data_IF_134653074712
#
_entry.id   IF_134653074712
#
_cell.length_a   1.000
_cell.length_b   1.000
_cell.length_c   1.000
_cell.angle_alpha   90.00
_cell.angle_beta   90.00
_cell.angle_gamma   90.00
#
_symmetry.space_group_name_H-M   'P 1'
#
loop_
_entity.id
_entity.type
_entity.pdbx_description
1 polymer ?
#
# COMPACT_ATOMS: atom_id res chain seq x y z
N UNK A 1 1.97 38.11 6.17
CA UNK A 1 1.92 37.18 5.01
C UNK A 1 2.05 36.40 5.74
N UNK A 2 0.78 35.16 5.26
CA UNK A 2 1.42 33.68 6.11
C UNK A 2 2.56 32.85 5.28
N UNK A 3 3.25 32.19 6.29
CA UNK A 3 4.94 32.16 5.65
C UNK A 3 4.48 30.74 4.19
N UNK A 4 5.08 30.59 3.39
CA UNK A 4 5.14 29.59 2.55
C UNK A 4 5.24 27.76 2.88
N UNK A 5 4.64 26.61 3.00
CA UNK A 5 4.17 25.35 3.17
C UNK A 5 5.62 25.34 2.57
N UNK A 6 6.55 24.61 2.90
CA UNK A 6 7.86 24.04 2.75
C UNK A 6 8.01 22.54 3.23
N UNK A 7 7.53 21.63 1.61
CA UNK A 7 7.81 20.03 1.88
C UNK A 7 9.19 19.88 2.16
N UNK A 8 9.41 18.46 3.34
CA UNK A 8 10.55 18.01 3.14
C UNK A 8 11.22 17.95 1.89
N UNK A 9 12.28 17.78 1.70
CA UNK A 9 13.29 17.44 0.05
C UNK A 9 12.65 16.33 -0.05
N UNK A 10 12.74 16.00 -1.49
CA UNK A 10 12.24 14.96 -2.38
C UNK A 10 10.97 14.24 -1.45
N UNK A 11 10.44 15.33 -1.07
CA UNK A 11 8.98 14.82 -0.70
C UNK A 11 7.84 14.34 -1.39
N UNK A 12 7.21 13.06 -1.20
CA UNK A 12 6.32 12.41 -2.52
C UNK A 12 5.36 11.72 -1.38
N UNK A 13 4.14 11.35 -1.90
CA UNK A 13 3.59 10.32 -1.66
C UNK A 13 3.56 9.17 -2.43
N UNK A 14 4.02 8.00 -1.47
CA UNK A 14 4.35 6.63 -2.10
C UNK A 14 3.06 6.04 -2.12
N UNK A 15 2.36 6.02 -1.00
CA UNK A 15 0.53 5.40 -1.56
C UNK A 15 -0.37 5.93 -0.64
N UNK A 16 -1.66 6.24 -0.47
CA UNK A 16 -2.66 6.76 0.62
C UNK A 16 -1.87 6.50 1.66
N UNK A 17 -1.96 7.85 2.56
CA UNK A 17 -1.14 7.61 4.00
C UNK A 17 0.34 7.55 4.54
N UNK A 18 0.76 7.19 3.18
CA UNK A 18 1.95 6.96 2.90
C UNK A 18 3.05 8.03 2.35
N UNK A 19 4.07 8.27 3.71
CA UNK A 19 4.61 9.71 2.60
C UNK A 19 6.03 9.48 2.88
N UNK A 20 6.89 9.82 1.70
CA UNK A 20 8.30 10.05 1.93
C UNK A 20 9.09 11.15 1.86
N UNK A 21 10.58 11.16 2.51
CA UNK A 21 11.07 12.39 2.13
C UNK A 21 12.84 12.13 2.44
N UNK A 22 13.29 13.16 2.72
CA UNK A 22 14.74 13.41 3.04
C UNK A 22 14.38 13.92 4.97
N UNK A 23 15.56 14.16 5.76
CA UNK A 23 15.51 14.20 6.90
C UNK A 23 14.55 15.93 7.54
N UNK A 24 13.77 15.73 8.14
CA UNK A 24 12.47 17.28 8.63
C UNK A 24 13.88 18.42 9.44
N UNK A 25 14.09 19.34 8.87
CA UNK A 25 13.83 20.41 9.14
C UNK A 25 12.95 21.12 9.90
N UNK A 26 13.16 22.41 10.43
CA UNK A 26 12.37 23.46 11.36
C UNK A 26 11.03 24.15 10.44
N UNK A 27 11.79 24.65 8.97
CA UNK A 27 10.86 24.87 8.04
C UNK A 27 10.01 24.04 7.47
N UNK A 28 9.96 22.57 7.93
CA UNK A 28 9.03 21.73 7.10
C UNK A 28 8.02 21.23 8.08
N UNK A 29 8.30 21.65 9.49
CA UNK A 29 7.53 21.15 10.64
C UNK A 29 5.66 21.62 10.44
N UNK A 30 5.66 22.81 9.65
CA UNK A 30 3.96 23.32 8.67
C UNK A 30 3.36 22.86 8.30
N UNK A 31 4.46 22.22 7.50
CA UNK A 31 3.82 21.29 6.14
C UNK A 31 3.49 20.04 6.89
N UNK A 32 4.72 19.14 7.78
CA UNK A 32 3.79 18.07 7.96
C UNK A 32 3.40 17.81 9.04
N UNK A 33 3.02 19.34 9.86
CA UNK A 33 1.64 18.85 10.94
C UNK A 33 0.63 19.10 9.86
N UNK A 34 0.23 19.12 8.52
CA UNK A 34 -0.63 19.29 7.57
C UNK A 34 -1.04 18.01 7.07
N UNK A 35 0.07 16.93 7.18
CA UNK A 35 -0.13 15.25 7.24
C UNK A 35 -1.39 14.94 8.28
N UNK A 36 -0.76 15.29 9.50
CA UNK A 36 -1.61 14.69 10.43
C UNK A 36 -1.15 13.39 11.12
N UNK A 37 0.20 13.12 10.38
CA UNK A 37 0.99 12.03 11.10
C UNK A 37 0.53 11.58 11.90
N UNK A 38 0.41 10.34 12.33
CA UNK A 38 0.65 9.50 13.22
C UNK A 38 2.13 8.93 14.04
N UNK A 39 2.99 8.62 12.80
CA UNK A 39 4.55 7.81 12.86
C UNK A 39 5.64 8.76 11.71
N UNK A 40 6.37 9.04 12.47
CA UNK A 40 7.74 9.15 11.58
C UNK A 40 8.98 8.17 11.81
N UNK A 41 8.92 8.01 10.94
CA UNK A 41 10.06 6.41 10.74
C UNK A 41 11.10 7.10 10.17
N UNK A 42 12.22 7.58 10.76
CA UNK A 42 13.63 7.59 10.45
C UNK A 42 14.46 6.61 10.30
N UNK A 43 15.46 6.41 9.10
CA UNK A 43 16.28 5.51 8.68
C UNK A 43 17.79 6.29 8.43
N UNK A 44 18.02 6.64 9.27
CA UNK A 44 19.30 6.96 9.42
C UNK A 44 20.83 6.12 10.46
N UNK A 45 21.51 7.37 10.41
CA UNK A 45 23.37 6.72 11.45
C UNK A 45 22.81 6.71 12.76
N UNK A 46 22.72 8.03 13.03
CA UNK A 46 22.51 8.43 14.33
C UNK A 46 20.84 8.72 14.85
N UNK A 47 20.84 9.37 16.40
CA UNK A 47 19.41 9.48 16.48
C UNK A 47 18.80 10.76 16.22
N UNK A 48 17.41 10.99 15.98
CA UNK A 48 17.21 11.75 15.57
C UNK A 48 17.19 13.16 16.36
N UNK A 49 17.44 14.35 16.05
CA UNK A 49 17.85 15.52 16.70
C UNK A 49 16.83 16.02 18.13
N UNK A 50 17.31 16.27 18.94
CA UNK A 50 16.32 16.95 19.44
C UNK A 50 15.00 17.96 18.90
N UNK A 51 15.17 18.70 18.05
CA UNK A 51 14.31 19.44 17.57
C UNK A 51 13.19 18.68 17.13
N UNK A 52 13.58 17.55 16.03
CA UNK A 52 12.38 16.68 15.61
C UNK A 52 11.73 16.06 16.57
N UNK A 53 12.27 15.39 17.54
CA UNK A 53 11.91 14.92 19.20
C UNK A 53 10.95 15.39 19.76
N UNK A 54 11.09 16.55 20.09
CA UNK A 54 10.14 17.70 20.38
C UNK A 54 8.85 18.18 19.54
N UNK A 55 9.54 18.14 17.98
CA UNK A 55 7.75 18.21 17.00
C UNK A 55 7.08 17.03 17.19
N UNK A 56 7.51 15.80 16.94
CA UNK A 56 6.94 14.35 17.29
C UNK A 56 6.23 15.05 18.29
N UNK A 57 6.44 14.80 19.83
CA UNK A 57 5.94 15.18 20.61
C UNK A 57 5.16 16.27 20.71
N UNK A 58 4.82 17.44 20.60
CA UNK A 58 4.40 18.16 20.43
C UNK A 58 3.05 18.11 19.19
N UNK A 59 3.25 16.84 18.64
CA UNK A 59 2.17 16.61 17.45
C UNK A 59 1.67 15.33 18.08
N UNK A 60 2.08 14.51 18.90
CA UNK A 60 1.50 13.63 19.32
C UNK A 60 2.02 12.63 18.33
N UNK A 61 2.91 12.91 17.39
CA UNK A 61 3.71 11.61 16.56
C UNK A 61 4.20 10.51 16.83
N UNK A 62 4.15 9.60 16.59
CA UNK A 62 5.66 8.15 17.24
C UNK A 62 6.66 8.44 16.19
N UNK A 63 7.90 8.96 16.87
CA UNK A 63 9.03 9.03 16.62
C UNK A 63 9.30 7.38 16.75
N UNK A 64 10.40 6.83 15.10
CA UNK A 64 10.41 5.48 15.39
C UNK A 64 11.58 5.96 14.59
N UNK A 65 13.24 5.04 15.02
CA UNK A 65 14.50 5.05 14.52
C UNK A 65 14.65 3.79 14.27
N UNK A 66 14.94 3.29 13.03
CA UNK A 66 16.06 2.15 13.03
C UNK A 66 17.38 2.39 12.68
N UNK A 67 18.38 1.87 12.92
CA UNK A 67 19.43 2.66 13.04
C UNK A 67 20.29 1.94 11.09
N UNK A 68 20.64 2.80 10.57
CA UNK A 68 20.91 2.76 9.15
C UNK A 68 22.30 3.38 8.47
N UNK A 69 23.54 2.88 8.53
CA UNK A 69 24.61 3.55 8.00
C UNK A 69 24.77 4.33 7.32
N UNK A 70 25.67 5.04 7.11
CA UNK A 70 26.02 5.59 5.92
C UNK A 70 26.47 5.10 4.84
N UNK A 71 25.94 5.61 3.30
CA UNK A 71 26.56 4.97 2.59
C UNK A 71 28.06 5.42 2.39
N UNK A 72 29.41 4.11 2.33
CA UNK A 72 30.58 4.79 2.34
C UNK A 72 31.27 4.04 1.19
N UNK A 73 30.62 2.83 0.70
CA UNK A 73 30.51 2.11 -0.56
C UNK A 73 29.76 1.31 -1.02
N UNK A 74 29.29 0.94 -0.24
CA UNK A 74 27.81 0.06 -0.43
C UNK A 74 26.74 0.68 0.12
N UNK A 75 25.69 -0.65 -0.45
CA UNK A 75 24.21 -0.17 -0.28
C UNK A 75 24.03 -0.40 1.66
N UNK A 76 23.84 0.92 2.31
CA UNK A 76 23.58 1.07 3.34
C UNK A 76 22.35 0.78 4.28
N UNK A 77 21.47 -0.14 3.43
CA UNK A 77 20.60 -0.64 4.20
C UNK A 77 20.68 -2.33 4.08
N UNK A 78 20.26 -2.78 4.89
CA UNK A 78 20.44 -4.22 4.88
C UNK A 78 18.99 -4.88 4.61
N UNK A 79 18.65 -6.44 4.65
CA UNK A 79 17.12 -6.97 4.41
C UNK A 79 16.85 -7.01 5.40
N UNK A 80 17.26 -7.20 6.55
CA UNK A 80 16.32 -7.03 8.20
C UNK A 80 16.00 -5.95 8.57
N UNK A 81 16.77 -4.69 8.33
CA UNK A 81 16.07 -3.39 8.81
C UNK A 81 14.77 -2.90 7.60
N UNK A 82 15.19 -3.88 5.88
CA UNK A 82 13.79 -3.55 5.13
C UNK A 82 12.72 -4.24 5.36
N UNK A 83 12.75 -5.41 5.94
CA UNK A 83 11.87 -6.02 6.41
C UNK A 83 11.02 -5.43 7.44
N UNK A 84 11.77 -5.00 8.78
CA UNK A 84 11.38 -4.01 9.47
C UNK A 84 10.20 -2.87 9.10
N UNK A 85 11.18 -2.62 8.54
CA UNK A 85 10.47 -1.01 7.80
C UNK A 85 9.19 -0.94 6.40
N UNK A 86 9.46 -2.31 6.00
CA UNK A 86 8.12 -2.77 5.61
C UNK A 86 7.08 -3.10 6.44
N UNK A 87 7.22 -3.93 7.31
CA UNK A 87 6.18 -4.45 8.39
C UNK A 87 5.75 -3.29 9.40
N UNK A 88 6.19 -1.97 9.34
CA UNK A 88 5.71 -1.15 10.04
C UNK A 88 4.41 -0.08 8.97
N UNK A 89 5.54 0.03 7.69
CA UNK A 89 4.41 0.80 6.58
C UNK A 89 3.02 0.21 6.53
N UNK A 90 3.08 -1.30 6.21
CA UNK A 90 1.92 -2.06 5.64
C UNK A 90 1.16 -2.03 7.08
N UNK A 91 1.59 -1.78 8.30
CA UNK A 91 0.57 -1.69 9.44
C UNK A 91 -0.36 -0.65 9.83
N UNK A 92 -1.76 -0.77 9.07
CA UNK A 92 -2.66 0.42 9.52
C UNK A 92 -2.40 1.37 10.91
N UNK A 93 -1.90 0.73 12.15
CA UNK A 93 -1.81 0.95 13.07
C UNK A 93 -0.70 2.21 13.30
N UNK A 94 0.32 2.33 12.31
CA UNK A 94 1.13 4.04 12.17
C UNK A 94 0.94 4.67 11.17
N UNK A 95 -0.31 4.40 10.39
CA UNK A 95 -0.70 5.49 9.36
C UNK A 95 -1.38 6.81 9.54
N UNK A 96 -1.26 7.92 9.31
CA UNK A 96 -0.35 8.25 8.45
C UNK A 96 0.98 8.14 8.54
N UNK A 97 2.01 7.88 8.12
CA UNK A 97 3.25 7.81 8.03
C UNK A 97 4.50 8.60 7.22
N UNK A 98 5.16 9.34 7.75
CA UNK A 98 6.13 9.58 7.00
C UNK A 98 7.50 9.16 7.15
N UNK A 99 8.62 8.58 5.80
CA UNK A 99 9.39 7.56 6.01
C UNK A 99 10.42 8.54 4.95
N UNK A 100 11.74 8.51 6.12
CA UNK A 100 12.93 9.34 5.55
C UNK A 100 14.63 8.52 6.29
N UNK A 101 15.11 8.63 5.11
CA UNK A 101 16.91 8.89 5.52
C UNK A 101 17.35 10.05 5.68
N UNK A 102 18.40 10.24 5.49
CA UNK A 102 19.22 11.73 5.18
C UNK A 102 18.47 12.83 4.65
N UNK A 103 19.10 11.96 3.13
CA UNK A 103 18.67 13.10 1.56
C UNK A 103 17.26 12.48 1.05
N UNK A 104 16.51 11.84 1.74
CA UNK A 104 15.34 11.06 1.12
C UNK A 104 15.67 10.26 -0.64
N UNK A 105 16.88 9.35 -0.76
CA UNK A 105 17.12 8.97 -1.95
C UNK A 105 17.08 7.66 -1.55
N UNK A 106 18.73 7.15 -1.28
CA UNK A 106 19.01 6.01 -1.52
C UNK A 106 18.04 4.80 -0.15
N UNK A 107 18.43 4.99 0.92
CA UNK A 107 17.55 4.25 2.04
C UNK A 107 16.23 4.25 1.72
N UNK A 108 15.91 5.49 1.64
CA UNK A 108 14.33 5.51 1.84
C UNK A 108 13.94 5.19 0.18
N UNK A 109 14.33 5.49 -0.90
CA UNK A 109 14.00 4.96 -2.12
C UNK A 109 14.43 3.00 -2.40
N UNK A 110 15.70 2.34 -1.79
CA UNK A 110 15.13 1.06 -1.93
C UNK A 110 14.38 0.23 -0.98
N UNK A 111 14.11 1.03 0.71
CA UNK A 111 12.76 0.49 0.99
C UNK A 111 11.19 0.43 -0.05
N UNK A 112 11.54 1.87 -0.35
CA UNK A 112 10.29 1.67 -1.26
C UNK A 112 10.27 0.94 -2.67
N UNK A 113 11.56 0.83 -3.38
CA UNK A 113 11.50 -0.24 -4.29
C UNK A 113 11.07 -1.81 -3.51
N UNK A 114 11.38 -1.87 -2.49
CA UNK A 114 11.30 -3.60 -1.43
C UNK A 114 9.68 -3.34 -1.42
N UNK A 115 8.96 -2.14 -1.50
CA UNK A 115 7.56 -2.20 -0.83
C UNK A 115 6.72 -2.23 -2.23
N UNK A 116 7.59 -1.74 -3.69
CA UNK A 116 6.97 -1.86 -4.48
C UNK A 116 6.83 -3.70 -5.28
N UNK A 117 8.01 -4.28 -4.81
CA UNK A 117 7.95 -5.58 -4.86
C UNK A 117 7.41 -6.40 -4.16
N UNK A 118 6.98 -6.11 -2.90
CA UNK A 118 5.38 -6.40 -1.90
C UNK A 118 4.16 -6.72 -2.53
N UNK A 119 4.24 -5.32 -3.53
CA UNK A 119 2.91 -5.28 -3.99
C UNK A 119 2.96 -5.46 -5.36
N UNK A 120 3.82 -6.61 -5.86
CA UNK A 120 3.98 -7.27 -6.68
C UNK A 120 4.42 -6.31 -8.54
N UNK A 121 4.87 -5.01 -8.18
CA UNK A 121 5.22 -4.56 -9.61
C UNK A 121 6.31 -5.32 -9.91
N UNK A 122 6.88 -5.07 -11.38
CA UNK A 122 7.75 -5.49 -12.11
C UNK A 122 8.99 -4.94 -11.81
N UNK A 123 10.25 -5.06 -11.20
CA UNK A 123 11.32 -4.53 -11.29
C UNK A 123 12.04 -3.61 -12.30
N UNK A 124 11.70 -3.60 -13.75
CA UNK A 124 11.77 -2.58 -14.19
C UNK A 124 11.24 -1.51 -13.97
N UNK A 125 9.51 -1.13 -13.23
CA UNK A 125 8.84 -0.26 -12.75
C UNK A 125 9.32 0.17 -11.64
N UNK A 126 9.87 -0.26 -10.11
CA UNK A 126 10.21 -0.01 -8.98
C UNK A 126 11.10 0.70 -9.31
N UNK A 127 12.46 0.19 -10.16
CA UNK A 127 13.63 0.99 -10.40
C UNK A 127 13.16 2.03 -10.99
N UNK A 128 12.12 2.46 -12.14
CA UNK A 128 11.82 3.45 -12.68
C UNK A 128 11.45 4.73 -11.55
N UNK A 129 10.71 4.32 -10.62
CA UNK A 129 10.29 4.68 -9.50
C UNK A 129 11.47 5.72 -8.79
N UNK A 130 12.20 4.53 -8.05
CA UNK A 130 13.44 4.69 -7.70
C UNK A 130 14.71 6.12 -8.24
N UNK A 131 14.74 5.90 -8.92
CA UNK A 131 15.65 6.42 -10.13
C UNK A 131 15.03 7.95 -9.67
N UNK A 132 13.68 8.27 -10.26
CA UNK A 132 13.21 9.68 -9.82
C UNK A 132 13.97 10.52 -9.04
N UNK A 133 14.32 9.85 -7.79
CA UNK A 133 14.82 10.03 -6.36
C UNK A 133 16.38 10.19 -5.98
N UNK A 134 16.99 9.52 -7.17
CA UNK A 134 18.34 9.54 -6.74
C UNK A 134 18.92 10.87 -7.21
N UNK A 135 19.99 11.08 -7.01
CA UNK A 135 20.87 12.49 -6.85
C UNK A 135 21.25 12.45 -8.40
N UNK A 136 22.07 11.84 -8.78
CA UNK A 136 23.30 11.50 -10.09
C UNK A 136 22.19 11.16 -11.03
N UNK A 137 20.98 10.65 -10.99
CA UNK A 137 19.97 9.75 -11.48
C UNK A 137 20.70 8.59 -12.33
N UNK A 138 21.60 7.80 -11.34
CA UNK A 138 22.07 6.64 -11.54
C UNK A 138 22.02 5.88 -10.70
N UNK A 139 21.72 4.60 -10.92
CA UNK A 139 21.15 2.74 -10.21
C UNK A 139 22.64 2.19 -10.35
N UNK A 140 23.29 2.27 -8.81
CA UNK A 140 23.92 1.31 -8.94
C UNK A 140 23.90 0.15 -9.10
N UNK A 141 24.90 -0.86 -9.61
CA UNK A 141 25.08 -2.16 -9.67
C UNK A 141 24.30 -2.92 -8.27
N UNK A 142 24.99 -2.44 -7.24
CA UNK A 142 24.88 -2.90 -6.15
C UNK A 142 22.88 -2.78 -5.44
N UNK A 143 22.49 -1.49 -5.89
CA UNK A 143 21.45 -1.59 -5.50
C UNK A 143 20.29 -1.79 -6.39
N UNK A 144 20.61 -2.34 -7.66
CA UNK A 144 20.10 -3.30 -8.80
C UNK A 144 19.79 -4.77 -7.86
N UNK A 145 20.86 -4.81 -7.64
CA UNK A 145 21.02 -6.63 -6.83
C UNK A 145 20.22 -6.15 -5.71
N UNK A 146 20.44 -5.40 -4.87
CA UNK A 146 19.96 -5.25 -3.52
C UNK A 146 18.17 -5.55 -4.08
N UNK A 147 17.75 -4.97 -4.31
CA UNK A 147 16.18 -5.22 -5.21
C UNK A 147 15.80 -6.44 -5.49
N UNK A 148 16.34 -6.87 -6.99
CA UNK A 148 16.40 -7.85 -7.45
C UNK A 148 16.20 -9.24 -6.73
N UNK A 149 17.69 -9.67 -5.64
CA UNK A 149 17.63 -10.56 -4.96
C UNK A 149 16.94 -10.36 -3.60
N UNK A 150 16.18 -8.95 -3.43
CA UNK A 150 15.30 -8.94 -1.26
C UNK A 150 14.35 -9.96 -1.91
N UNK A 151 14.76 -10.89 -0.61
CA UNK A 151 13.94 -11.97 -0.70
C UNK A 151 13.73 -12.32 1.44
N UNK A 152 12.74 -12.18 1.64
CA UNK A 152 12.46 -12.54 2.94
C UNK A 152 11.29 -13.26 3.02
N UNK A 153 10.93 -13.35 4.94
CA UNK A 153 9.45 -13.30 5.17
C UNK A 153 9.04 -12.24 5.64
N UNK A 154 7.88 -11.76 5.23
CA UNK A 154 6.87 -10.51 5.45
C UNK A 154 6.05 -11.18 6.63
N UNK A 155 6.10 -10.62 7.88
CA UNK A 155 4.38 -10.87 8.91
C UNK A 155 3.60 -9.37 8.23
N UNK A 156 2.37 -10.17 7.51
CA UNK A 156 1.35 -9.43 7.00
C UNK A 156 0.27 -8.96 8.02
N UNK A 157 -0.22 -7.32 8.43
CA UNK A 157 -0.47 -7.56 9.55
C UNK A 157 -2.28 -7.49 9.29
N UNK A 158 -2.63 -8.00 10.78
CA UNK A 158 -4.46 -8.66 10.46
C UNK A 158 -5.82 -7.69 9.73
N UNK A 159 -5.25 -6.34 9.44
CA UNK A 159 -5.79 -5.46 8.38
C UNK A 159 -4.71 -5.04 7.50
N UNK A 160 -5.43 -5.11 5.97
CA UNK A 160 -3.91 -5.19 5.21
C UNK A 160 -4.87 -3.76 4.38
N UNK A 161 -3.86 -2.58 4.42
CA UNK A 161 -4.39 -1.08 3.71
C UNK A 161 -4.82 -1.39 2.07
N UNK A 162 -5.90 -0.59 2.01
CA UNK A 162 -6.28 -0.71 0.36
C UNK A 162 -5.48 -0.53 -0.84
N UNK A 163 -4.72 0.38 -0.51
CA UNK A 163 -3.33 0.51 -1.12
C UNK A 163 -2.72 -0.82 -2.08
N UNK A 164 -2.60 -1.68 -0.55
CA UNK A 164 -1.59 -3.16 -0.29
C UNK A 164 -2.89 -4.38 -0.99
N UNK A 165 -2.91 -4.71 -2.00
CA UNK A 165 -3.83 -5.60 -3.09
C UNK A 165 -5.20 -5.95 -2.59
N UNK A 166 -5.87 -4.22 -2.82
CA UNK A 166 -6.98 -4.43 -2.39
C UNK A 166 -7.58 -4.02 -0.64
N UNK A 167 -6.70 -4.61 -0.07
CA UNK A 167 -7.04 -4.92 1.19
C UNK A 167 -7.64 -6.09 2.07
N UNK A 168 -7.05 -6.81 0.88
CA UNK A 168 -7.45 -8.52 0.60
C UNK A 168 -6.58 -9.44 0.06
N UNK A 169 -5.99 -10.84 0.26
CA UNK A 169 -5.25 -11.28 -0.75
C UNK A 169 -5.69 -12.19 -1.71
N UNK A 170 -5.55 -12.05 -2.66
CA UNK A 170 -6.56 -12.63 -3.94
C UNK A 170 -5.39 -14.17 -4.51
N UNK A 171 -4.59 -13.96 -4.25
CA UNK A 171 -3.18 -14.66 -4.71
C UNK A 171 -2.71 -16.18 -3.73
N UNK A 172 -2.04 -17.23 -4.44
CA UNK A 172 -2.33 -18.07 -3.56
C UNK A 172 -0.52 -18.14 -2.79
N UNK A 173 0.13 -17.21 -3.85
CA UNK A 173 1.89 -17.62 -2.88
C UNK A 173 2.12 -15.96 -3.73
N UNK A 174 3.09 -15.38 -3.01
CA UNK A 174 3.69 -14.22 -3.55
C UNK A 174 5.04 -14.33 -4.77
N UNK A 175 5.25 -13.88 -5.55
CA UNK A 175 6.19 -14.48 -6.65
C UNK A 175 7.80 -14.28 -5.78
N UNK A 176 8.07 -13.64 -5.15
CA UNK A 176 9.21 -13.39 -4.46
C UNK A 176 9.60 -13.46 -2.78
N UNK A 177 8.72 -13.33 -2.46
CA UNK A 177 8.69 -13.23 -1.12
C UNK A 177 7.65 -14.51 -0.29
N UNK A 178 8.18 -14.31 1.27
CA UNK A 178 7.65 -15.63 1.79
C UNK A 178 6.49 -14.60 2.82
N UNK A 179 5.16 -15.06 2.96
CA UNK A 179 4.10 -14.04 3.55
C UNK A 179 3.78 -15.10 4.42
N UNK A 180 3.77 -14.64 5.69
CA UNK A 180 3.29 -14.94 7.30
C UNK A 180 1.99 -13.89 7.57
N UNK A 181 1.14 -14.20 7.29
CA UNK A 181 -0.42 -13.88 8.16
C UNK A 181 -0.37 -13.70 9.56
N UNK A 182 -0.77 -12.77 10.18
CA UNK A 182 -0.84 -12.33 11.60
C UNK A 182 -1.99 -12.72 11.92
N UNK A 183 -2.64 -12.61 10.95
CA UNK A 183 -4.71 -13.97 11.19
C UNK A 183 -4.34 -14.61 10.17
N UNK A 184 -5.21 -15.94 10.06
CA UNK A 184 -4.73 -17.20 9.55
C UNK A 184 -6.06 -17.34 8.62
N UNK A 185 -7.23 -16.37 8.93
CA UNK A 185 -8.31 -16.32 8.43
C UNK A 185 -8.10 -15.59 7.16
N UNK A 186 -7.24 -14.77 6.80
CA UNK A 186 -7.47 -13.19 5.82
C UNK A 186 -7.06 -14.12 4.42
N UNK A 187 -6.68 -15.27 4.04
CA UNK A 187 -6.93 -16.02 2.95
C UNK A 187 -8.27 -16.55 2.84
N UNK A 188 -9.10 -15.70 1.95
CA UNK A 188 -10.08 -16.08 1.57
C UNK A 188 -9.94 -17.77 0.53
N UNK A 189 -9.81 -18.83 0.78
CA UNK A 189 -9.80 -19.13 -0.39
C UNK A 189 -10.39 -19.17 -1.74
N UNK A 190 -9.78 -19.16 -2.72
CA UNK A 190 -10.25 -18.96 -4.35
C UNK A 190 -11.88 -19.98 -4.75
N UNK A 191 -11.61 -20.95 -3.60
CA UNK A 191 -13.06 -21.84 -3.96
C UNK A 191 -14.11 -21.23 -3.19
N UNK A 192 -14.02 -20.28 -2.13
CA UNK A 192 -14.91 -19.53 -1.49
C UNK A 192 -15.51 -18.24 -2.48
N UNK A 193 -15.02 -17.65 -3.22
CA UNK A 193 -15.00 -16.92 -4.32
C UNK A 193 -15.55 -17.62 -5.40
N UNK A 194 -14.73 -18.49 -5.81
CA UNK A 194 -15.46 -19.19 -6.79
C UNK A 194 -17.11 -19.73 -6.71
N UNK A 195 -17.29 -20.26 -5.26
CA UNK A 195 -18.21 -20.84 -4.52
C UNK A 195 -19.39 -19.55 -4.82
N UNK A 196 -19.19 -18.39 -4.32
CA UNK A 196 -19.86 -17.32 -4.34
C UNK A 196 -20.36 -16.78 -5.72
N UNK A 197 -19.36 -16.99 -6.65
CA UNK A 197 -19.05 -16.54 -8.50
C UNK A 197 -20.68 -17.17 -8.78
N UNK A 198 -20.62 -18.72 -8.59
CA UNK A 198 -21.06 -19.82 -9.12
C UNK A 198 -22.21 -19.85 -8.47
N UNK A 199 -22.65 -19.62 -6.69
CA UNK A 199 -24.04 -19.18 -6.75
C UNK A 199 -24.83 -18.19 -6.83
N UNK A 200 -23.84 -16.41 -7.42
CA UNK A 200 -24.67 -15.64 -7.74
C UNK A 200 -24.84 -15.81 -9.52
N UNK A 201 -24.00 -16.47 -9.68
CA UNK A 201 -25.05 -16.91 -11.73
C UNK A 201 -26.00 -17.47 -11.51
N UNK A 202 -26.35 -19.00 -10.89
CA UNK A 202 -27.26 -19.93 -10.44
C UNK A 202 -28.52 -18.80 -9.92
N UNK A 203 -28.17 -18.11 -8.82
CA UNK A 203 -29.02 -16.97 -8.02
C UNK A 203 -30.02 -16.18 -9.33
N UNK A 204 -29.16 -15.82 -10.60
CA UNK A 204 -29.02 -14.64 -11.44
C UNK A 204 -30.09 -15.44 -12.54
N UNK A 205 -29.58 -17.22 -13.06
CA UNK A 205 -30.37 -18.10 -13.60
C UNK A 205 -31.77 -18.06 -13.50
N UNK A 206 -31.77 -18.42 -12.08
CA UNK A 206 -33.16 -18.67 -11.27
C UNK A 206 -33.75 -17.77 -11.36
N UNK A 207 -33.91 -16.65 -11.01
CA UNK A 207 -34.81 -15.15 -11.60
C UNK A 207 -34.98 -14.96 -12.77
N UNK A 208 -33.90 -15.17 -13.44
CA UNK A 208 -34.59 -14.87 -15.19
C UNK A 208 -35.46 -15.48 -15.69
N UNK A 209 -35.22 -17.11 -15.09
CA UNK A 209 -36.45 -18.20 -15.53
C UNK A 209 -37.41 -17.99 -15.12
N UNK A 210 -37.85 -17.48 -14.17
CA UNK A 210 -39.30 -17.17 -13.21
C UNK A 210 -39.67 -15.88 -13.58
N UNK A 211 -39.12 -14.74 -14.03
CA UNK A 211 -39.59 -13.93 -14.41
C UNK A 211 -40.20 -14.33 -16.32
N UNK A 212 -39.01 -14.79 -16.19
CA UNK A 212 -39.87 -15.43 -18.28
C UNK A 212 -41.76 -16.17 -18.34
N UNK A 213 -41.94 -16.97 -17.16
CA UNK A 213 -42.40 -17.86 -16.71
C UNK A 213 -43.79 -16.84 -16.46
N UNK A 214 -43.54 -15.74 -15.77
CA UNK A 214 -44.31 -14.84 -14.98
C UNK A 214 -45.22 -14.12 -16.81
N UNK A 215 -43.92 -13.89 -17.76
CA UNK A 215 -44.57 -12.91 -17.97
C UNK A 215 -45.29 -13.67 -19.68
N UNK A 216 -45.40 -15.28 -19.72
CA UNK A 216 -45.86 -16.33 -20.65
C UNK A 216 -47.16 -16.27 -20.03
N UNK A 217 -47.46 -16.00 -18.47
CA UNK A 217 -48.29 -16.80 -17.47
C UNK A 217 -49.54 -15.87 -17.91
N UNK A 218 -48.94 -14.64 -17.71
CA UNK A 218 -50.03 -13.04 -17.75
C UNK A 218 -50.58 -12.65 -19.64
N UNK A 219 -49.62 -13.53 -20.46
CA UNK A 219 -49.53 -13.26 -22.12
C UNK A 219 -51.19 -14.10 -21.89
N UNK A 220 -51.02 -15.38 -21.80
CA UNK A 220 -52.54 -16.32 -21.80
C UNK A 220 -53.81 -15.95 -21.21
N UNK A 221 -53.89 -14.98 -20.64
CA UNK A 221 -55.28 -14.79 -19.72
C UNK A 221 -55.94 -13.50 -20.39
N UNK A 222 -55.65 -13.36 -21.48
CA UNK A 222 -56.09 -11.61 -22.28
C UNK A 222 -57.26 -12.37 -23.17
N UNK A 223 -57.75 -13.32 -23.32
CA UNK A 223 -58.39 -13.76 -24.48
C UNK A 223 -59.53 -14.64 -23.77
N UNK A 224 -60.54 -14.18 -23.75
CA UNK A 224 -62.12 -14.38 -24.35
C UNK A 224 -63.20 -13.13 -23.83
N UNK A 225 -63.54 -12.56 -24.23
CA UNK A 225 -64.92 -11.80 -24.02
C UNK A 225 -65.35 -10.79 -25.19
N UNK A 226 -65.63 -10.91 -26.06
CA UNK A 226 -66.74 -10.25 -27.29
C UNK A 226 -68.33 -11.03 -27.43
N UNK A 227 -68.75 -10.67 -26.82
CA UNK A 227 -70.00 -11.23 -27.08
C UNK A 227 -71.11 -10.39 -28.24
N UNK A 228 -71.42 -11.62 -29.03
CA UNK A 228 -72.10 -11.48 -30.59
C UNK A 228 -73.32 -10.66 -29.84
N UNK A 229 -73.82 -9.63 -30.83
CA UNK A 229 -74.84 -8.62 -31.03
C UNK A 229 -75.69 -8.38 -32.59
N UNK A 230 -76.65 -9.85 -32.66
CA UNK A 230 -77.43 -9.05 -33.75
C UNK A 230 -77.91 -7.77 -33.74
N UNK A 231 -77.89 -7.16 -34.69
CA UNK A 231 -78.65 -6.53 -35.75
C UNK A 231 -78.65 -6.20 -37.30
#
# INVERSE_FOLDING_TARGET
MVSPLIPPFRYAIVENEVYRGAYPKNRNYRFLKRLKLKTILSLIPEQPVTELLEFCQNENIKSIHLQVNRAKDNVPLNYHKAVQTLQIIIDPSYLPIFIHCLDGANVTGLVVACLRKLQMWSIPSAMGEFLRYLRDGVISTEESEFVEKFSAEIEIPRKIPQWLWGGHVTFNKHPTLKLKFLDPNIVEPLETQKKKSDVEIDDNRKRAGTDLLGDLLESTNTVTEYEINEV
#
